data_IF_578105738720
#
_entry.id   IF_578105738720
#
_cell.length_a   1.000
_cell.length_b   1.000
_cell.length_c   1.000
_cell.angle_alpha   90.00
_cell.angle_beta   90.00
_cell.angle_gamma   90.00
#
_symmetry.space_group_name_H-M   'P 1'
#
loop_
_entity.id
_entity.type
_entity.pdbx_description
1 polymer ?
#
# COMPACT_ATOMS: atom_id res chain seq x y z
N UNK A 1 -3.20 -1.45 -47.05
CA UNK A 1 -3.21 -2.08 -45.27
C UNK A 1 -3.40 -3.30 -44.81
N UNK A 2 -3.09 -4.64 -45.75
CA UNK A 2 -2.69 -5.97 -45.42
C UNK A 2 -1.17 -6.16 -44.88
N UNK A 3 0.08 -5.01 -45.27
CA UNK A 3 1.72 -5.10 -45.29
C UNK A 3 1.56 -4.22 -43.98
N UNK A 4 0.62 -2.98 -43.35
CA UNK A 4 0.87 -2.45 -42.10
C UNK A 4 0.40 -3.64 -41.05
N UNK A 5 -1.00 -4.38 -41.38
CA UNK A 5 -1.03 -5.29 -40.51
C UNK A 5 -0.21 -6.27 -40.00
N UNK A 6 0.33 -7.14 -40.85
CA UNK A 6 1.42 -7.93 -41.10
C UNK A 6 2.53 -7.43 -40.34
N UNK A 7 3.46 -6.07 -40.22
CA UNK A 7 4.06 -5.62 -39.70
C UNK A 7 3.80 -5.57 -37.92
N UNK A 8 2.85 -4.93 -37.73
CA UNK A 8 2.68 -4.44 -36.11
C UNK A 8 1.89 -6.33 -35.60
N UNK A 9 1.89 -7.19 -36.52
CA UNK A 9 1.78 -8.35 -35.61
C UNK A 9 3.19 -9.15 -35.39
N UNK A 10 3.76 -9.06 -36.27
CA UNK A 10 5.65 -9.51 -36.30
C UNK A 10 6.02 -8.39 -35.29
N UNK A 11 6.33 -7.28 -34.76
CA UNK A 11 6.72 -6.11 -33.64
C UNK A 11 5.95 -7.12 -32.67
N UNK A 12 4.72 -7.52 -32.41
CA UNK A 12 3.74 -7.86 -31.26
C UNK A 12 4.22 -9.00 -30.25
N UNK A 13 4.32 -9.64 -31.79
CA UNK A 13 5.14 -11.26 -31.59
C UNK A 13 6.71 -11.04 -30.61
N UNK A 14 7.82 -10.13 -31.70
CA UNK A 14 8.84 -9.81 -31.47
C UNK A 14 9.07 -9.49 -29.77
N UNK A 15 8.20 -8.25 -29.48
CA UNK A 15 8.22 -7.73 -28.30
C UNK A 15 7.61 -9.28 -27.32
N UNK A 16 6.36 -9.62 -27.25
CA UNK A 16 6.00 -10.64 -26.79
C UNK A 16 7.45 -11.78 -26.49
N UNK A 17 7.78 -12.40 -26.99
CA UNK A 17 9.35 -13.05 -27.13
C UNK A 17 10.26 -12.63 -26.16
N UNK A 18 10.88 -11.51 -26.44
CA UNK A 18 11.27 -10.52 -25.50
C UNK A 18 11.01 -10.06 -23.99
N UNK A 19 9.94 -10.35 -23.80
CA UNK A 19 9.47 -10.08 -22.43
C UNK A 19 9.62 -11.44 -21.94
N UNK A 20 9.43 -12.62 -22.43
CA UNK A 20 9.25 -13.77 -21.87
C UNK A 20 10.84 -14.37 -22.20
N UNK A 21 11.78 -14.32 -22.34
CA UNK A 21 12.95 -14.28 -22.24
C UNK A 21 13.75 -13.70 -20.99
N UNK A 22 13.52 -12.72 -20.84
CA UNK A 22 13.56 -11.60 -19.32
C UNK A 22 13.24 -12.22 -18.67
N UNK A 23 11.76 -12.89 -18.28
CA UNK A 23 11.01 -13.30 -17.10
C UNK A 23 12.02 -15.12 -16.93
N UNK A 24 12.27 -15.44 -18.23
CA UNK A 24 12.95 -16.92 -18.04
C UNK A 24 14.34 -16.64 -17.63
N UNK A 25 14.83 -15.80 -17.93
CA UNK A 25 16.43 -15.23 -17.96
C UNK A 25 16.29 -15.12 -15.89
N UNK A 26 15.52 -14.10 -15.54
CA UNK A 26 15.19 -14.15 -14.36
C UNK A 26 14.75 -15.22 -12.95
N UNK A 27 14.17 -15.95 -13.33
CA UNK A 27 13.69 -17.33 -13.02
C UNK A 27 14.93 -18.17 -13.22
N UNK A 28 15.55 -18.38 -14.35
CA UNK A 28 16.29 -19.23 -13.89
C UNK A 28 17.80 -18.71 -13.13
N UNK A 29 18.10 -17.62 -13.32
CA UNK A 29 19.25 -16.96 -12.43
C UNK A 29 18.72 -17.18 -10.94
N UNK A 30 17.73 -17.46 -10.36
CA UNK A 30 16.86 -17.59 -8.92
C UNK A 30 16.68 -16.22 -8.12
N UNK A 31 16.29 -15.14 -9.31
CA UNK A 31 15.83 -14.03 -8.59
C UNK A 31 14.66 -14.23 -8.75
N UNK A 32 13.50 -14.39 -9.23
CA UNK A 32 12.62 -14.50 -8.13
C UNK A 32 11.86 -16.18 -8.84
N UNK A 33 11.18 -17.12 -7.76
CA UNK A 33 10.70 -18.07 -7.94
C UNK A 33 9.92 -18.46 -9.47
N UNK A 34 9.07 -17.10 -9.66
CA UNK A 34 8.14 -17.28 -10.70
C UNK A 34 7.29 -15.65 -10.87
N UNK A 35 7.27 -15.26 -11.91
CA UNK A 35 6.50 -14.21 -12.09
C UNK A 35 5.78 -14.01 -13.39
N UNK A 36 4.21 -13.08 -13.54
CA UNK A 36 3.66 -12.97 -14.14
C UNK A 36 3.44 -11.39 -14.74
N UNK A 37 3.42 -11.63 -15.95
CA UNK A 37 3.47 -10.19 -16.58
C UNK A 37 1.46 -10.26 -17.30
N UNK A 38 1.06 -9.37 -17.47
CA UNK A 38 -0.11 -8.75 -18.14
C UNK A 38 -0.12 -7.61 -18.26
N UNK A 39 -0.36 -7.34 -19.87
CA UNK A 39 -0.26 -5.65 -20.29
C UNK A 39 -1.60 -5.69 -20.95
N UNK A 40 -2.90 -4.85 -20.70
CA UNK A 40 -3.68 -4.03 -21.06
C UNK A 40 -3.88 -2.78 -21.39
N UNK A 41 -4.38 -3.14 -22.49
CA UNK A 41 -4.17 -1.59 -23.80
C UNK A 41 -5.74 -1.47 -23.72
N UNK A 42 -6.69 -0.15 -23.82
CA UNK A 42 -7.99 0.12 -23.84
C UNK A 42 -8.81 -0.68 -23.46
N UNK A 43 -8.56 -1.03 -22.39
CA UNK A 43 -9.82 -2.44 -21.99
C UNK A 43 -9.31 -3.80 -22.05
N UNK A 44 -8.74 -3.93 -23.06
CA UNK A 44 -8.04 -5.30 -23.40
C UNK A 44 -7.05 -5.83 -23.30
N UNK A 45 -6.53 -7.21 -23.06
CA UNK A 45 -5.49 -8.19 -22.37
C UNK A 45 -4.68 -8.10 -23.76
N UNK A 46 -3.93 -7.54 -23.88
CA UNK A 46 -3.11 -7.65 -24.87
C UNK A 46 -1.68 -8.41 -24.94
N UNK A 47 -1.06 -8.64 -23.80
CA UNK A 47 0.26 -10.00 -23.16
C UNK A 47 -0.45 -10.51 -22.00
N UNK A 48 -0.21 -11.53 -22.19
CA UNK A 48 -0.34 -12.18 -20.95
C UNK A 48 1.18 -13.19 -20.89
N UNK A 49 2.31 -13.21 -19.81
CA UNK A 49 3.07 -14.22 -19.92
C UNK A 49 3.33 -14.59 -18.49
N UNK A 50 3.67 -15.85 -18.27
CA UNK A 50 4.01 -16.74 -17.17
C UNK A 50 5.20 -17.00 -17.39
N UNK A 51 6.07 -17.31 -16.25
CA UNK A 51 7.31 -17.63 -16.13
C UNK A 51 7.41 -18.42 -14.21
N UNK A 52 7.99 -19.54 -14.43
CA UNK A 52 8.34 -20.38 -13.06
C UNK A 52 7.87 -20.87 -12.17
N UNK A 53 7.38 -20.85 -11.20
CA UNK A 53 7.25 -21.88 -10.08
C UNK A 53 6.40 -20.60 -8.88
N UNK A 54 4.70 -21.00 -8.75
CA UNK A 54 4.40 -20.04 -7.39
C UNK A 54 4.64 -21.24 -6.00
N UNK A 55 5.16 -22.26 -6.26
CA UNK A 55 5.94 -23.20 -5.52
C UNK A 55 6.59 -23.94 -6.10
N UNK A 56 8.20 -23.72 -5.24
CA UNK A 56 9.17 -24.13 -6.18
C UNK A 56 9.34 -25.85 -5.47
N UNK A 57 9.03 -25.76 -4.69
CA UNK A 57 9.07 -27.24 -3.56
C UNK A 57 8.13 -28.25 -4.20
N UNK A 58 6.72 -27.83 -4.86
CA UNK A 58 5.53 -29.18 -5.06
C UNK A 58 6.09 -29.07 -6.91
N UNK A 59 6.65 -28.45 -7.15
CA UNK A 59 6.61 -27.83 -8.94
C UNK A 59 5.54 -27.60 -9.79
N UNK A 60 4.93 -26.51 -8.48
CA UNK A 60 3.91 -25.73 -9.43
C UNK A 60 3.82 -24.50 -9.56
N UNK A 61 3.56 -24.63 -11.35
CA UNK A 61 3.69 -23.78 -11.87
C UNK A 61 2.92 -22.06 -11.62
N UNK A 62 3.67 -21.13 -11.53
CA UNK A 62 2.87 -19.68 -11.64
C UNK A 62 1.58 -19.27 -12.71
N UNK A 63 0.44 -19.08 -12.45
CA UNK A 63 -0.31 -18.72 -13.54
C UNK A 63 -1.72 -17.74 -12.83
N UNK A 64 -2.09 -17.35 -14.02
CA UNK A 64 -3.32 -16.41 -13.63
C UNK A 64 -4.09 -16.86 -12.58
N UNK A 65 -4.71 -17.76 -11.77
CA UNK A 65 -5.17 -17.87 -10.54
C UNK A 65 -4.74 -18.07 -9.18
N UNK A 66 -2.90 -17.61 -9.38
CA UNK A 66 -2.65 -17.28 -7.87
C UNK A 66 -2.69 -16.07 -7.58
N UNK A 67 -2.82 -16.08 -6.18
CA UNK A 67 -2.57 -15.19 -4.71
C UNK A 67 -2.16 -14.44 -4.37
N UNK A 68 -1.02 -13.75 -5.02
CA UNK A 68 0.00 -12.57 -4.79
C UNK A 68 -0.50 -11.50 -3.59
N UNK A 69 0.63 -11.75 -2.38
CA UNK A 69 0.40 -10.56 -1.82
C UNK A 69 0.43 -9.05 -1.73
N UNK A 70 0.07 -8.46 -2.45
CA UNK A 70 -0.05 -7.04 -2.79
C UNK A 70 1.56 -5.84 -2.51
N UNK A 71 1.23 -5.82 -0.68
CA UNK A 71 2.03 -5.25 0.05
C UNK A 71 1.51 -3.84 0.02
N UNK A 72 2.58 -2.77 -0.73
CA UNK A 72 1.87 -1.21 -0.88
C UNK A 72 1.33 -1.31 -2.42
N UNK A 73 1.42 -2.20 -3.34
CA UNK A 73 0.80 -2.30 -4.21
C UNK A 73 -0.94 -2.29 -3.97
N UNK A 74 -1.49 -2.28 -2.57
CA UNK A 74 -2.88 -2.05 -1.93
C UNK A 74 -3.06 -0.75 -1.66
N UNK A 75 -2.14 0.43 -1.72
CA UNK A 75 -2.09 1.62 -2.11
C UNK A 75 -3.09 2.56 -2.97
N UNK A 76 -3.02 2.13 -4.51
CA UNK A 76 -3.27 2.49 -5.17
C UNK A 76 -5.16 2.47 -4.88
N UNK A 77 -5.08 0.63 -4.97
CA UNK A 77 -6.29 0.27 -4.77
C UNK A 77 -7.11 1.05 -3.67
N UNK A 78 -6.72 0.99 -2.70
CA UNK A 78 -7.51 1.55 -1.28
C UNK A 78 -7.83 3.51 -1.90
N UNK A 79 -6.50 4.12 -2.46
CA UNK A 79 -6.62 5.50 -2.80
C UNK A 79 -7.64 5.42 -3.54
N UNK A 80 -8.10 4.50 -4.89
CA UNK A 80 -9.16 4.32 -5.35
C UNK A 80 -10.57 4.37 -5.05
N UNK A 81 -10.57 3.91 -4.18
CA UNK A 81 -11.67 3.35 -3.42
C UNK A 81 -12.01 4.40 -3.13
N UNK A 82 -11.48 5.45 -1.88
CA UNK A 82 -11.31 6.82 -1.51
C UNK A 82 -12.26 7.97 -2.53
N UNK A 83 -11.12 8.19 -3.59
CA UNK A 83 -11.68 8.36 -4.97
C UNK A 83 -13.29 8.27 -4.86
N UNK A 84 -13.70 6.95 -5.05
CA UNK A 84 -15.16 6.67 -5.17
C UNK A 84 -15.97 6.99 -4.48
N UNK A 85 -15.78 6.99 -3.05
CA UNK A 85 -16.13 8.10 -2.22
C UNK A 85 -16.66 9.51 -2.17
N UNK A 86 -15.20 10.02 -2.80
CA UNK A 86 -15.42 11.82 -2.98
C UNK A 86 -16.36 11.95 -4.01
N UNK A 87 -16.34 11.29 -5.20
CA UNK A 87 -16.99 11.25 -6.00
C UNK A 87 -18.74 11.02 -5.99
N UNK A 88 -18.90 9.79 -5.10
CA UNK A 88 -19.91 9.87 -4.52
C UNK A 88 -20.56 11.13 -3.27
N UNK A 89 -20.00 12.10 -3.26
CA UNK A 89 -20.25 13.10 -2.13
C UNK A 89 -20.30 12.71 -1.18
N UNK A 90 -19.66 11.25 -0.82
CA UNK A 90 -19.48 10.67 1.10
C UNK A 90 -18.74 11.20 1.77
N UNK A 91 -17.41 11.76 1.33
CA UNK A 91 -16.54 12.42 2.13
C UNK A 91 -15.88 12.92 1.31
N UNK A 92 -15.35 14.39 1.61
CA UNK A 92 -14.56 15.55 1.22
C UNK A 92 -13.30 15.38 1.58
N UNK A 93 -12.30 15.68 0.16
CA UNK A 93 -10.74 15.65 0.91
C UNK A 93 -10.30 16.65 2.18
N UNK A 94 -10.80 17.51 2.23
CA UNK A 94 -10.38 19.04 3.34
C UNK A 94 -11.11 18.29 4.40
N UNK A 95 -12.37 16.92 4.47
CA UNK A 95 -12.58 16.73 5.74
C UNK A 95 -11.71 16.40 6.70
N UNK A 96 -11.68 16.73 7.88
CA UNK A 96 -10.86 16.74 8.95
C UNK A 96 -10.76 14.72 9.09
N UNK A 97 -9.67 14.09 9.79
CA UNK A 97 -9.89 12.80 9.53
C UNK A 97 -10.83 12.31 11.08
N UNK A 98 -10.87 13.39 12.07
CA UNK A 98 -11.06 12.69 13.42
C UNK A 98 -13.02 13.65 13.07
N UNK A 99 -13.75 13.58 11.90
CA UNK A 99 -14.71 13.16 11.51
C UNK A 99 -15.10 11.79 11.00
N UNK A 100 -14.40 10.76 11.33
CA UNK A 100 -14.79 9.70 10.41
C UNK A 100 -14.12 8.66 11.65
N UNK A 101 -12.55 8.85 12.79
CA UNK A 101 -11.87 8.36 13.07
C UNK A 101 -11.63 9.20 14.44
N UNK A 102 -12.21 9.15 15.53
CA UNK A 102 -12.34 10.07 16.90
C UNK A 102 -11.11 10.13 17.42
N UNK A 103 -10.52 9.26 17.19
CA UNK A 103 -8.74 8.92 17.94
C UNK A 103 -7.68 9.56 16.92
N UNK A 104 -7.89 10.69 15.97
CA UNK A 104 -7.28 11.60 15.42
C UNK A 104 -7.20 12.98 16.37
N UNK A 105 -8.52 13.33 16.81
CA UNK A 105 -8.94 14.46 17.41
C UNK A 105 -7.79 14.57 18.53
N UNK A 106 -7.61 16.11 18.09
CA UNK A 106 -6.43 17.18 19.11
C UNK A 106 -5.21 16.37 18.49
N UNK A 107 -4.88 16.42 17.30
CA UNK A 107 -3.56 15.70 17.39
C UNK A 107 -2.54 16.28 17.92
N UNK A 108 -1.30 15.36 18.08
CA UNK A 108 -0.09 16.13 18.28
C UNK A 108 1.28 15.87 17.76
N UNK A 109 2.22 17.01 17.90
CA UNK A 109 3.39 16.71 17.00
C UNK A 109 4.60 16.60 18.06
N UNK A 110 5.50 15.57 17.61
CA UNK A 110 6.54 15.15 19.15
C UNK A 110 7.74 16.17 17.61
N UNK A 111 8.22 17.32 18.65
CA UNK A 111 9.29 18.12 18.00
C UNK A 111 10.64 17.05 18.08
N UNK A 112 12.03 18.27 17.32
CA UNK A 112 13.10 17.76 17.09
C UNK A 112 13.74 17.72 18.44
N UNK A 113 13.44 18.49 18.96
CA UNK A 113 14.31 18.58 20.76
C UNK A 113 13.15 17.44 21.95
N UNK A 114 12.35 16.48 20.96
CA UNK A 114 11.64 15.41 21.95
C UNK A 114 10.28 16.00 22.27
N UNK A 115 9.97 17.31 22.32
CA UNK A 115 8.57 17.72 23.52
C UNK A 115 7.50 17.29 22.59
N UNK A 116 6.68 17.16 23.38
CA UNK A 116 5.45 16.84 22.95
C UNK A 116 4.57 18.53 22.63
N UNK A 117 4.27 18.80 21.47
CA UNK A 117 3.08 20.24 21.29
C UNK A 117 1.73 19.87 20.22
N UNK A 118 0.94 21.09 20.93
CA UNK A 118 -0.53 20.55 19.82
C UNK A 118 -0.02 20.82 18.55
N UNK A 119 -0.86 19.60 17.54
CA UNK A 119 -0.56 20.43 16.22
C UNK A 119 -1.19 21.13 15.62
N UNK A 120 -0.47 22.13 14.46
CA UNK A 120 -1.32 23.60 13.83
C UNK A 120 -2.70 23.15 13.54
N UNK A 121 -3.06 22.20 13.15
CA UNK A 121 -4.06 22.05 12.62
C UNK A 121 -4.52 20.12 12.63
N UNK A 122 -5.71 19.74 12.45
CA UNK A 122 -6.22 18.78 12.36
C UNK A 122 -5.25 17.84 10.91
N UNK A 123 -5.23 16.67 11.12
CA UNK A 123 -5.10 15.89 9.97
C UNK A 123 -6.27 16.02 9.12
N UNK A 124 -6.25 16.02 7.58
CA UNK A 124 -7.20 16.14 6.76
C UNK A 124 -7.48 14.36 5.99
N UNK A 125 -7.95 14.64 5.26
CA UNK A 125 -7.98 13.02 4.51
C UNK A 125 -7.22 13.33 2.91
N UNK A 126 -6.60 14.65 2.49
CA UNK A 126 -5.72 14.74 1.22
C UNK A 126 -4.80 14.58 2.35
N UNK A 127 -3.96 14.60 3.75
CA UNK A 127 -2.76 14.49 4.21
C UNK A 127 -2.90 13.02 4.00
N UNK A 128 -3.61 12.24 4.34
CA UNK A 128 -3.16 10.70 4.04
C UNK A 128 -3.32 10.60 3.14
N UNK A 129 -3.73 10.65 1.72
CA UNK A 129 -4.24 10.43 0.60
C UNK A 129 -2.84 10.81 0.44
N UNK A 130 -1.86 12.23 0.30
CA UNK A 130 -0.89 12.51 0.10
C UNK A 130 0.28 12.10 0.81
N UNK A 131 0.31 11.16 1.55
CA UNK A 131 1.47 11.11 2.58
C UNK A 131 2.12 12.16 3.46
N UNK A 132 1.50 13.10 3.61
CA UNK A 132 1.64 14.19 4.50
C UNK A 132 1.33 14.55 6.34
N UNK A 133 0.83 13.84 6.37
CA UNK A 133 -0.47 13.46 7.63
C UNK A 133 0.91 13.37 8.94
N UNK A 134 2.21 13.12 8.80
CA UNK A 134 2.84 13.22 9.59
C UNK A 134 3.20 11.91 10.63
N UNK A 135 2.10 11.16 10.48
CA UNK A 135 2.29 9.84 10.86
C UNK A 135 3.11 8.95 9.98
N UNK A 136 3.67 7.79 10.80
CA UNK A 136 5.27 7.21 10.83
C UNK A 136 5.29 5.80 10.88
N UNK A 137 5.84 4.93 10.11
CA UNK A 137 6.14 3.44 10.61
C UNK A 137 7.22 3.30 11.83
N UNK A 138 7.25 2.55 12.55
CA UNK A 138 7.88 2.20 13.36
C UNK A 138 9.28 2.70 13.13
N UNK A 139 10.15 3.21 14.23
CA UNK A 139 12.23 3.74 13.58
C UNK A 139 12.73 3.91 15.31
N UNK A 140 13.43 4.59 14.95
CA UNK A 140 14.56 4.99 16.04
C UNK A 140 14.17 6.42 17.19
N UNK A 141 13.49 7.24 16.65
CA UNK A 141 12.88 8.73 16.76
C UNK A 141 12.20 8.50 18.02
N UNK A 142 11.28 8.78 18.67
CA UNK A 142 10.21 8.62 20.16
C UNK A 142 9.40 8.83 19.42
N UNK A 143 8.69 9.24 18.17
CA UNK A 143 7.39 8.52 17.77
C UNK A 143 7.58 7.48 17.06
N UNK A 144 8.96 7.00 16.12
CA UNK A 144 8.55 5.74 15.63
C UNK A 144 8.62 4.90 16.52
N UNK A 145 9.26 5.21 18.06
CA UNK A 145 8.98 3.75 18.90
C UNK A 145 7.93 3.73 19.56
N UNK A 146 7.22 4.35 19.33
CA UNK A 146 5.84 4.68 20.12
C UNK A 146 4.85 4.27 18.94
N UNK A 147 4.84 4.09 17.88
CA UNK A 147 4.61 3.33 16.69
C UNK A 147 4.71 2.12 16.86
N UNK A 148 6.33 1.51 17.02
CA UNK A 148 6.84 0.20 16.97
C UNK A 148 5.91 -0.59 18.31
N UNK A 149 5.72 0.31 20.27
CA UNK A 149 5.21 -0.15 20.86
C UNK A 149 3.90 -0.42 20.55
N UNK A 150 2.99 0.35 19.92
CA UNK A 150 1.48 0.43 19.68
C UNK A 150 1.30 -0.81 18.68
N UNK A 151 2.48 -1.25 17.65
CA UNK A 151 2.49 -2.55 16.88
C UNK A 151 2.74 -3.28 17.90
N UNK A 152 4.13 -3.58 18.48
CA UNK A 152 3.59 -4.51 19.73
C UNK A 152 2.89 -5.33 19.75
N UNK A 153 2.11 -3.61 21.11
CA UNK A 153 0.83 -4.09 21.63
C UNK A 153 -0.32 -4.63 20.71
N UNK A 154 -0.78 -4.36 19.75
CA UNK A 154 -1.27 -4.62 18.92
C UNK A 154 -0.99 -6.23 18.37
N UNK A 155 -0.16 -6.82 17.80
CA UNK A 155 0.83 -8.49 17.74
C UNK A 155 0.61 -8.93 18.79
N UNK A 156 1.44 -8.88 19.90
CA UNK A 156 1.23 -9.57 20.91
C UNK A 156 -0.03 -9.55 22.26
N UNK A 157 -0.20 -8.41 22.42
CA UNK A 157 -1.12 -8.32 23.41
C UNK A 157 -2.89 -8.52 23.24
N UNK A 158 -3.02 -8.55 22.11
CA UNK A 158 -4.68 -8.96 21.27
C UNK A 158 -4.92 -10.58 21.68
N UNK A 159 -3.37 -11.15 21.25
CA UNK A 159 -3.50 -12.82 21.19
C UNK A 159 -3.81 -13.58 22.60
N UNK A 160 -4.18 -12.64 24.00
CA UNK A 160 -4.34 -13.26 24.91
C UNK A 160 -6.28 -12.70 25.19
N UNK A 161 -6.62 -11.90 25.33
CA UNK A 161 -7.81 -11.38 25.20
C UNK A 161 -8.68 -11.46 24.67
N UNK A 162 -8.81 -11.50 23.33
CA UNK A 162 -9.93 -11.63 22.26
C UNK A 162 -9.75 -12.71 21.55
N UNK A 163 -9.02 -14.17 21.29
CA UNK A 163 -8.55 -14.43 20.19
C UNK A 163 -7.81 -14.07 19.07
N UNK A 164 -7.00 -12.89 19.49
CA UNK A 164 -5.80 -11.91 18.82
C UNK A 164 -6.53 -11.31 17.60
N UNK A 165 -7.71 -11.08 17.48
CA UNK A 165 -8.14 -9.65 16.33
C UNK A 165 -8.38 -8.54 17.38
N UNK A 166 -8.01 -7.34 16.36
CA UNK A 166 -8.31 -6.11 16.52
C UNK A 166 -9.08 -5.40 15.00
N UNK A 167 -10.13 -4.98 15.28
CA UNK A 167 -10.56 -4.19 14.72
C UNK A 167 -9.83 -3.21 13.65
N UNK A 168 -9.45 -2.73 12.31
CA UNK A 168 -9.16 -1.76 11.65
C UNK A 168 -9.59 -0.54 11.81
N UNK A 169 -10.63 -0.22 12.53
CA UNK A 169 -11.56 1.32 13.07
C UNK A 169 -10.41 1.29 14.52
N UNK A 170 -10.67 0.21 15.13
CA UNK A 170 -10.12 0.29 16.29
C UNK A 170 -8.53 0.40 16.84
N UNK A 171 -7.31 -0.23 15.68
CA UNK A 171 -6.36 -0.03 15.45
C UNK A 171 -5.78 1.14 15.00
N UNK A 172 -6.62 2.05 14.03
CA UNK A 172 -6.51 2.87 13.48
C UNK A 172 -6.93 4.18 14.65
N UNK A 173 -7.83 4.24 15.32
CA UNK A 173 -7.90 4.93 16.19
C UNK A 173 -6.79 5.22 17.32
N UNK A 174 -6.42 3.90 17.80
CA UNK A 174 -5.19 4.05 18.22
C UNK A 174 -4.30 4.57 17.76
N UNK A 175 -3.72 4.53 16.71
CA UNK A 175 -2.50 4.93 15.73
C UNK A 175 -3.03 6.54 15.48
N UNK A 176 -4.12 7.33 15.77
CA UNK A 176 -4.68 8.13 15.65
C UNK A 176 -3.65 9.41 17.21
N UNK A 177 -3.47 8.29 18.32
CA UNK A 177 -3.17 8.88 19.00
C UNK A 177 -1.44 8.71 19.25
N UNK A 178 -0.85 8.06 18.64
CA UNK A 178 0.44 8.62 18.68
C UNK A 178 0.99 9.99 18.09
N UNK A 179 1.87 10.53 18.45
CA UNK A 179 2.12 11.92 18.25
C UNK A 179 2.96 11.60 16.75
N UNK A 180 3.00 12.67 15.66
CA UNK A 180 2.88 13.11 14.55
C UNK A 180 4.34 13.45 14.46
N UNK A 181 5.30 13.12 13.70
CA UNK A 181 6.70 13.59 13.25
C UNK A 181 6.77 14.74 12.81
N UNK A 182 6.00 15.34 12.09
CA UNK A 182 6.00 16.85 11.40
C UNK A 182 4.42 17.48 11.45
N UNK A 183 4.61 18.70 11.51
CA UNK A 183 3.29 19.48 11.23
C UNK A 183 2.29 18.55 9.86
N UNK A 184 1.26 18.28 9.95
CA UNK A 184 0.15 17.83 9.32
C UNK A 184 0.37 18.64 8.30
N UNK A 185 1.22 18.19 6.47
CA UNK A 185 0.92 18.98 5.43
C UNK A 185 2.86 19.12 5.38
N UNK A 186 3.40 19.24 6.08
CA UNK A 186 4.89 20.27 6.20
C UNK A 186 5.48 19.17 5.22
N UNK A 187 5.53 18.08 5.62
CA UNK A 187 6.56 17.34 4.55
C UNK A 187 5.97 15.60 4.34
N UNK A 188 6.25 15.07 3.70
CA UNK A 188 6.49 13.89 3.08
C UNK A 188 7.17 12.71 3.63
N UNK A 189 5.88 11.41 4.40
CA UNK A 189 6.51 10.12 4.78
C UNK A 189 5.26 9.13 4.32
N UNK A 190 6.34 7.70 3.89
CA UNK A 190 5.76 6.67 3.15
C UNK A 190 5.14 5.99 4.31
N UNK A 191 3.85 6.33 4.22
CA UNK A 191 2.69 6.00 5.53
C UNK A 191 1.13 5.65 4.53
N UNK A 192 0.55 4.86 4.30
CA UNK A 192 -0.73 4.33 4.54
C UNK A 192 -0.82 3.08 4.76
N UNK A 193 -1.30 3.28 6.35
CA UNK A 193 -1.29 2.33 7.01
C UNK A 193 -2.63 1.38 7.22
N UNK A 194 -3.57 1.74 6.17
CA UNK A 194 -5.12 0.91 6.28
C UNK A 194 -4.50 -0.50 4.72
N UNK A 195 -3.72 -0.18 4.30
CA UNK A 195 -3.54 -1.32 3.16
C UNK A 195 -2.85 -2.57 3.28
N UNK A 196 -1.51 -2.27 4.67
CA UNK A 196 -0.32 -3.11 4.83
C UNK A 196 -0.98 -4.12 5.96
N UNK A 197 -2.13 -3.88 6.55
CA UNK A 197 -2.67 -4.57 7.58
C UNK A 197 -4.04 -5.47 7.70
N UNK A 198 -3.76 -5.60 5.70
CA UNK A 198 -4.47 -7.07 6.10
C UNK A 198 -3.85 -7.88 4.91
#
# INVERSE_FOLDING_TARGET
>A
MKFRWRLEHTMEQVIKKRLQQVMDASVAKGETPGCLLMVIKDGEEQVYLESGYADIEAKKPVSRDNIFRLYSMSKPITATAMMVLVERGIVDLADPVSKYLPGFRNPVVCTVDGKIEKAEREILLEDIMNMTSGLTYGGTDQTGRQTDALFQEVIHGLKEENGGTISTVEFANRLGKVPLLYQPGQSWSCLLYTSDAA
#
